data_IF_027437017602
#
_entry.id   IF_027437017602
#
_cell.length_a   1.000
_cell.length_b   1.000
_cell.length_c   1.000
_cell.angle_alpha   90.00
_cell.angle_beta   90.00
_cell.angle_gamma   90.00
#
_symmetry.space_group_name_H-M   'P 1'
#
loop_
_entity.id
_entity.type
_entity.pdbx_description
1 polymer ?
#
# COMPACT_ATOMS: atom_id res chain seq x y z
N UNK A 1 -15.61 -27.36 -4.13
CA UNK A 1 -15.14 -25.61 -5.32
C UNK A 1 -14.49 -24.66 -4.69
N UNK A 2 -15.73 -24.38 -3.79
CA UNK A 2 -15.03 -23.14 -3.32
C UNK A 2 -14.03 -22.96 -2.34
N UNK A 3 -13.19 -23.47 -2.07
CA UNK A 3 -11.97 -23.37 -1.30
C UNK A 3 -10.63 -23.36 -1.66
N UNK A 4 -10.65 -23.64 -3.15
CA UNK A 4 -9.84 -23.66 -4.31
C UNK A 4 -9.61 -22.35 -4.88
N UNK A 5 -10.78 -21.63 -5.04
CA UNK A 5 -11.10 -20.42 -5.91
C UNK A 5 -10.42 -19.40 -4.56
N UNK A 6 -11.16 -19.46 -3.42
CA UNK A 6 -10.46 -18.41 -2.34
C UNK A 6 -8.78 -18.74 -1.87
N UNK A 7 -8.26 -19.92 -2.00
CA UNK A 7 -6.68 -19.95 -1.96
C UNK A 7 -6.44 -19.26 -2.81
N UNK A 8 -7.23 -19.11 -4.82
CA UNK A 8 -6.01 -18.59 -5.43
C UNK A 8 -6.78 -16.90 -5.50
N UNK A 9 -7.45 -16.77 -5.10
CA UNK A 9 -7.64 -15.17 -4.71
C UNK A 9 -6.87 -14.41 -3.55
N UNK A 10 -6.55 -15.09 -2.47
CA UNK A 10 -5.71 -14.83 -1.62
C UNK A 10 -4.37 -14.41 -1.58
N UNK A 11 -4.22 -15.62 -2.45
CA UNK A 11 -2.46 -15.49 -3.58
C UNK A 11 -2.64 -14.01 -4.48
N UNK A 12 -3.37 -13.89 -5.07
CA UNK A 12 -3.51 -12.43 -5.85
C UNK A 12 -3.52 -11.54 -4.94
N UNK A 13 -4.25 -11.54 -3.94
CA UNK A 13 -4.18 -10.07 -3.52
C UNK A 13 -2.69 -10.30 -2.59
N UNK A 14 -2.32 -11.02 -2.32
CA UNK A 14 -0.43 -10.82 -2.01
C UNK A 14 0.32 -10.40 -3.01
N UNK A 15 -0.10 -10.49 -3.98
CA UNK A 15 1.02 -10.65 -5.22
C UNK A 15 0.67 -8.92 -5.55
N UNK A 16 -0.27 -8.53 -5.04
CA UNK A 16 -1.20 -6.97 -5.44
C UNK A 16 -0.62 -6.01 -4.61
N UNK A 17 -0.86 -6.70 -2.84
CA UNK A 17 -0.40 -6.21 -1.85
C UNK A 17 1.08 -5.45 -2.17
N UNK A 18 2.18 -6.77 -2.09
CA UNK A 18 3.41 -6.66 -2.57
C UNK A 18 4.21 -5.55 -3.76
N UNK A 19 2.83 -5.85 -5.12
CA UNK A 19 3.63 -4.46 -6.08
C UNK A 19 2.82 -2.99 -5.59
N UNK A 20 1.81 -2.94 -5.00
CA UNK A 20 1.66 -1.88 -3.81
C UNK A 20 2.59 -1.58 -2.92
N UNK A 21 3.09 -2.07 -2.02
CA UNK A 21 4.21 -1.64 -1.53
C UNK A 21 5.46 -0.94 -1.90
N UNK A 22 6.09 -2.29 -3.03
CA UNK A 22 6.94 -1.95 -3.61
C UNK A 22 7.04 -0.29 -4.80
N UNK A 23 5.99 0.05 -5.11
CA UNK A 23 5.58 1.45 -5.92
C UNK A 23 5.73 2.37 -4.84
N UNK A 24 4.64 2.17 -3.42
CA UNK A 24 4.85 3.34 -3.00
C UNK A 24 6.41 3.26 -2.30
N UNK A 25 7.24 2.60 -1.83
CA UNK A 25 8.22 2.49 -1.57
C UNK A 25 9.07 3.58 -2.02
N UNK A 26 9.03 2.97 -3.65
CA UNK A 26 9.47 3.94 -4.52
C UNK A 26 9.16 5.25 -4.88
N UNK A 27 8.04 5.46 -4.81
CA UNK A 27 7.48 6.77 -4.93
C UNK A 27 7.73 7.93 -3.77
N UNK A 28 7.62 7.08 -2.56
CA UNK A 28 8.23 7.93 -1.33
C UNK A 28 9.63 8.32 -1.23
N UNK A 29 10.76 7.40 -2.12
CA UNK A 29 12.00 7.98 -1.97
C UNK A 29 12.19 8.77 -3.16
N UNK A 30 11.80 8.41 -4.36
CA UNK A 30 11.71 9.76 -5.11
C UNK A 30 11.70 10.95 -5.07
N UNK A 31 10.03 11.28 -4.17
CA UNK A 31 9.31 12.33 -3.49
C UNK A 31 10.56 13.15 -2.66
N UNK A 32 11.13 12.35 -1.53
CA UNK A 32 12.01 12.81 -0.68
C UNK A 32 13.55 12.99 -1.11
N UNK A 33 14.22 12.41 -2.29
CA UNK A 33 14.86 12.78 -2.84
C UNK A 33 14.82 14.23 -3.65
N UNK A 34 13.88 14.51 -4.45
CA UNK A 34 13.06 15.77 -5.25
C UNK A 34 13.16 16.61 -4.15
N UNK A 35 12.89 16.57 -2.75
CA UNK A 35 12.67 17.75 -1.80
C UNK A 35 13.92 18.04 -1.13
N UNK A 36 14.97 17.44 -1.37
CA UNK A 36 16.33 17.36 -0.93
C UNK A 36 17.20 18.58 -1.96
N UNK A 37 16.99 18.02 -3.21
CA UNK A 37 17.53 18.75 -4.37
C UNK A 37 16.79 19.72 -4.61
N UNK A 38 15.92 20.12 -4.27
CA UNK A 38 14.88 21.29 -4.13
C UNK A 38 14.97 22.45 -3.27
N UNK A 39 15.76 21.77 -1.83
CA UNK A 39 16.33 22.68 -0.72
C UNK A 39 17.64 22.58 -1.07
N UNK A 40 18.11 22.05 -1.80
CA UNK A 40 19.76 22.38 -2.42
C UNK A 40 19.75 23.55 -2.98
N UNK A 41 19.09 23.55 -4.29
CA UNK A 41 18.83 24.84 -5.47
C UNK A 41 18.18 25.84 -4.51
N UNK A 42 17.44 25.42 -3.80
CA UNK A 42 17.12 27.22 -3.01
C UNK A 42 17.64 28.35 -2.56
N UNK A 43 19.13 27.38 -1.93
CA UNK A 43 20.28 28.47 -2.05
C UNK A 43 20.42 29.29 -3.04
N UNK A 44 20.59 28.92 -4.40
CA UNK A 44 21.44 29.36 -5.32
C UNK A 44 20.64 30.13 -6.00
N UNK A 45 19.26 30.44 -5.88
CA UNK A 45 18.44 30.98 -6.80
C UNK A 45 16.98 31.83 -5.64
N UNK A 46 18.06 33.38 -5.60
CA UNK A 46 17.38 33.79 -4.86
C UNK A 46 16.41 35.28 -5.43
N UNK A 47 14.93 35.75 -5.01
CA UNK A 47 14.24 36.29 -5.78
C UNK A 47 12.50 35.68 -5.09
N UNK A 48 11.89 36.77 -5.69
CA UNK A 48 10.40 36.66 -5.87
C UNK A 48 9.70 35.39 -6.72
N UNK A 49 10.72 34.92 -7.61
CA UNK A 49 10.04 33.92 -8.20
C UNK A 49 10.59 32.75 -7.72
N UNK A 50 11.74 32.11 -7.16
CA UNK A 50 11.91 31.81 -6.09
C UNK A 50 11.02 30.93 -5.30
N UNK A 51 10.88 32.48 -4.27
CA UNK A 51 9.58 32.30 -3.84
C UNK A 51 8.16 31.79 -3.73
N UNK A 52 7.70 32.15 -4.90
CA UNK A 52 6.53 31.76 -5.42
C UNK A 52 6.53 30.37 -6.02
N UNK A 53 7.55 29.69 -6.45
CA UNK A 53 7.68 28.57 -6.60
C UNK A 53 7.99 27.71 -5.34
N UNK A 54 8.70 27.87 -4.55
CA UNK A 54 9.18 26.96 -3.04
C UNK A 54 7.56 26.79 -2.13
N UNK A 55 6.72 27.87 -2.68
CA UNK A 55 5.70 28.06 -1.87
C UNK A 55 4.66 26.87 -2.39
N UNK A 56 4.91 26.69 -4.06
CA UNK A 56 4.22 26.15 -4.83
C UNK A 56 4.39 24.46 -4.58
N UNK A 57 5.73 24.29 -4.60
CA UNK A 57 6.85 23.46 -4.29
C UNK A 57 6.17 22.64 -3.44
N UNK A 58 6.35 23.50 -1.78
CA UNK A 58 6.05 22.40 -0.77
C UNK A 58 4.21 21.75 -0.51
N UNK A 59 3.34 22.75 -1.17
CA UNK A 59 2.33 22.87 -1.49
C UNK A 59 1.89 20.91 -1.86
N UNK A 60 2.74 21.15 -3.61
CA UNK A 60 2.30 19.57 -4.03
C UNK A 60 3.12 18.39 -3.36
N UNK A 61 4.31 18.96 -2.60
CA UNK A 61 5.08 17.70 -1.41
C UNK A 61 3.97 17.80 -0.92
N UNK A 62 3.30 17.88 -0.22
CA UNK A 62 2.86 18.00 1.06
C UNK A 62 1.42 17.21 0.64
N UNK A 63 0.67 17.15 -0.69
CA UNK A 63 -0.31 16.84 -1.29
C UNK A 63 0.25 15.17 -2.02
N UNK A 64 1.17 15.12 -2.61
CA UNK A 64 1.88 13.56 -2.58
C UNK A 64 2.12 12.71 -1.42
N UNK A 65 2.50 13.73 -0.22
CA UNK A 65 2.53 12.69 1.34
C UNK A 65 0.81 12.82 1.00
N UNK A 66 0.26 13.33 1.15
CA UNK A 66 -1.04 12.73 1.50
C UNK A 66 -2.25 11.58 0.65
N UNK A 67 -1.74 11.69 -0.71
CA UNK A 67 -1.68 10.58 -1.33
C UNK A 67 -0.85 9.27 -0.90
N UNK A 68 0.44 9.03 -0.36
CA UNK A 68 0.88 8.62 -0.14
C UNK A 68 0.16 7.72 0.65
N UNK A 69 0.24 8.32 2.06
CA UNK A 69 -1.04 7.99 2.91
C UNK A 69 -1.79 7.61 2.73
N UNK A 70 -3.18 7.58 1.64
CA UNK A 70 -4.30 7.15 1.38
C UNK A 70 -3.73 5.74 1.61
N UNK A 71 -3.14 5.99 0.10
CA UNK A 71 -2.42 4.27 -0.99
C UNK A 71 -1.99 3.24 0.15
N UNK A 72 -1.42 3.74 1.49
CA UNK A 72 -0.39 3.13 2.62
C UNK A 72 -1.92 2.42 3.22
N UNK A 73 -2.76 3.27 3.95
CA UNK A 73 -3.94 2.44 4.02
C UNK A 73 -5.10 1.44 3.68
N UNK A 74 -5.06 1.67 2.31
CA UNK A 74 -5.73 0.88 0.97
C UNK A 74 -5.05 -0.33 1.20
N UNK A 75 -3.52 0.10 1.22
CA UNK A 75 -2.72 -1.43 1.14
C UNK A 75 -3.41 -2.64 2.45
N UNK A 76 -3.03 -1.45 3.46
CA UNK A 76 -3.85 -2.13 5.31
C UNK A 76 -4.84 -2.44 4.56
N UNK A 77 -5.78 -2.34 4.71
CA UNK A 77 -7.23 -2.63 4.52
C UNK A 77 -6.86 -4.17 3.36
N UNK A 78 -6.27 -3.99 2.50
CA UNK A 78 -6.15 -4.78 1.89
C UNK A 78 -6.00 -6.47 2.34
N UNK A 79 -4.85 -5.89 2.89
CA UNK A 79 -4.27 -7.21 4.21
C UNK A 79 -5.05 -7.56 5.17
N UNK A 80 -5.94 -6.73 6.00
CA UNK A 80 -6.47 -6.76 6.93
C UNK A 80 -7.95 -7.85 5.79
N UNK A 81 -8.37 -7.34 4.69
CA UNK A 81 -8.81 -8.71 4.31
C UNK A 81 -8.56 -9.29 3.55
N UNK A 82 -7.25 -9.99 2.90
CA UNK A 82 -6.97 -11.19 3.16
C UNK A 82 -6.99 -12.00 4.35
N UNK A 83 -6.19 -11.42 5.54
CA UNK A 83 -6.52 -12.07 6.95
C UNK A 83 -7.67 -12.67 7.03
N UNK A 84 -8.46 -12.29 7.15
CA UNK A 84 -10.15 -12.24 7.05
C UNK A 84 -10.46 -14.19 5.91
N UNK A 85 -9.98 -13.74 4.98
CA UNK A 85 -10.31 -15.02 4.10
C UNK A 85 -9.52 -16.40 4.72
N UNK A 86 -8.24 -16.08 5.09
CA UNK A 86 -7.64 -16.76 5.54
C UNK A 86 -8.14 -17.25 6.84
N UNK A 87 -8.46 -17.06 7.89
CA UNK A 87 -9.44 -17.22 8.63
C UNK A 87 -10.43 -18.06 8.53
N UNK A 88 -11.31 -17.66 7.29
CA UNK A 88 -12.49 -18.32 6.85
C UNK A 88 -12.25 -19.46 6.50
N UNK A 89 -11.22 -19.55 5.69
CA UNK A 89 -10.72 -20.96 5.18
C UNK A 89 -10.14 -21.76 6.19
N UNK A 90 -9.53 -21.86 7.09
CA UNK A 90 -9.30 -22.66 8.23
C UNK A 90 -10.11 -23.29 9.04
N UNK A 91 -11.08 -22.38 9.16
CA UNK A 91 -12.55 -22.61 9.94
C UNK A 91 -13.58 -23.42 9.44
N UNK A 92 -13.72 -23.26 7.86
CA UNK A 92 -14.26 -24.43 6.77
C UNK A 92 -13.57 -25.54 6.85
N UNK A 93 -12.56 -25.71 7.08
CA UNK A 93 -11.00 -26.87 7.00
C UNK A 93 -11.66 -27.52 7.88
N UNK A 94 -11.34 -26.90 9.01
CA UNK A 94 -12.01 -27.55 10.42
C UNK A 94 -13.27 -27.95 11.05
N UNK A 95 -14.33 -27.22 10.11
CA UNK A 95 -15.32 -27.84 10.53
C UNK A 95 -15.76 -29.62 9.45
N UNK A 96 -14.78 -29.60 8.00
CA UNK A 96 -15.20 -30.06 7.22
C UNK A 96 -14.42 -31.41 8.13
N UNK A 97 -13.00 -31.52 8.32
CA UNK A 97 -12.20 -32.26 9.01
C UNK A 97 -13.15 -33.00 10.28
N UNK A 98 -13.89 -32.09 10.80
CA UNK A 98 -14.67 -33.03 12.16
C UNK A 98 -15.81 -34.22 11.40
N UNK A 99 -16.86 -33.32 10.84
CA UNK A 99 -17.81 -33.82 9.81
C UNK A 99 -17.07 -35.13 9.18
N UNK A 100 -16.22 -35.41 8.29
CA UNK A 100 -15.48 -36.47 7.98
C UNK A 100 -15.02 -37.56 8.83
N UNK A 101 -15.08 -37.22 10.63
CA UNK A 101 -14.43 -37.90 11.75
C UNK A 101 -15.82 -38.68 12.03
N UNK A 102 -16.89 -37.85 12.07
CA UNK A 102 -17.90 -38.31 12.65
C UNK A 102 -18.81 -39.47 11.89
N UNK A 103 -18.84 -39.23 10.58
CA UNK A 103 -19.67 -39.87 9.43
C UNK A 103 -18.97 -41.46 9.20
N UNK A 104 -17.41 -41.92 9.82
CA UNK A 104 -17.08 -43.24 9.83
C UNK A 104 -17.46 -44.25 10.68
#
# INVERSE_FOLDING_TARGET
>A
MGIKQIATDTVIMQNDITALEGALSTVKAKMDNMFTNMKELDGMWSGTANMAFMMQFNKDYSTLKEICDILTGLVESIKTAKIEYEKCESSVNTVIKNIKIEGM
#
